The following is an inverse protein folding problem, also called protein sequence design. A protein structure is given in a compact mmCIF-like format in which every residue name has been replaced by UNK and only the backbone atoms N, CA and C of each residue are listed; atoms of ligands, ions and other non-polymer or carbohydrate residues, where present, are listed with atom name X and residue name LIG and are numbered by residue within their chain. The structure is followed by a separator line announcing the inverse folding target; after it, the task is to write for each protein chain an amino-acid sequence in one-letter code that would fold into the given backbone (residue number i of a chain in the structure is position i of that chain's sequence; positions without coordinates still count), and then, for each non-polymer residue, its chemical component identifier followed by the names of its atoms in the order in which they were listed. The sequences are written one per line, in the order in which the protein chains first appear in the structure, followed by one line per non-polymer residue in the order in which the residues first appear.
data_IF_657719850533
#
_entry.id   IF_657719850533
#
_cell.length_a   1.000
_cell.length_b   1.000
_cell.length_c   1.000
_cell.angle_alpha   90.00
_cell.angle_beta   90.00
_cell.angle_gamma   90.00
#
_symmetry.space_group_name_H-M   'P 1'
#
loop_
_entity.id
_entity.type
_entity.pdbx_description
1 polymer ?
#
# COMPACT_ATOMS: atom_id res chain seq x y z
N UNK A 1 -9.81 -0.42 8.29
CA UNK A 1 -10.90 0.38 8.31
C UNK A 1 -10.62 1.62 7.68
N UNK A 2 -11.46 3.02 7.54
CA UNK A 2 -11.38 4.23 7.29
C UNK A 2 -10.46 5.16 8.17
N UNK A 3 -9.41 5.33 7.58
CA UNK A 3 -8.16 6.41 8.56
C UNK A 3 -7.50 6.80 6.91
N UNK A 4 -6.99 7.74 7.67
CA UNK A 4 -5.41 8.58 7.13
C UNK A 4 -4.62 8.28 7.55
N UNK A 5 -4.11 7.64 6.14
CA UNK A 5 -2.52 6.68 6.70
C UNK A 5 -1.39 7.89 5.56
N UNK A 6 -0.17 7.78 6.20
CA UNK A 6 0.59 7.84 5.20
C UNK A 6 1.92 6.65 5.22
N UNK A 7 1.66 6.62 4.04
CA UNK A 7 2.22 5.46 3.17
C UNK A 7 3.48 5.50 3.06
N UNK A 8 4.82 5.00 3.49
CA UNK A 8 6.36 4.93 3.08
C UNK A 8 6.84 3.92 2.23
N UNK A 9 7.54 3.78 1.46
CA UNK A 9 8.08 3.12 0.66
C UNK A 9 9.75 3.16 0.90
N UNK A 10 10.61 1.92 1.69
CA UNK A 10 12.00 3.11 1.74
C UNK A 10 12.59 2.36 0.46
N UNK A 11 13.71 2.92 0.66
CA UNK A 11 15.13 2.60 -0.25
C UNK A 11 16.06 3.80 0.36
N UNK A 12 17.43 2.93 -0.07
CA UNK A 12 18.51 3.79 0.11
C UNK A 12 18.78 4.64 -0.67
N UNK A 13 19.03 4.49 -1.55
CA UNK A 13 19.69 5.57 -3.20
C UNK A 13 18.78 6.01 -3.77
N UNK A 14 17.25 5.75 -3.88
CA UNK A 14 16.28 6.06 -4.68
C UNK A 14 15.35 7.27 -3.47
N UNK A 15 16.01 7.01 -2.00
CA UNK A 15 15.25 7.66 -1.18
C UNK A 15 14.18 6.85 -0.69
N UNK A 16 12.93 7.62 0.44
CA UNK A 16 11.75 6.73 0.83
C UNK A 16 10.52 7.49 -0.05
N UNK A 17 10.05 6.91 -0.55
CA UNK A 17 9.10 7.56 -1.02
C UNK A 17 8.01 7.86 -0.24
N UNK A 18 7.35 8.59 -0.39
CA UNK A 18 5.98 9.05 1.15
C UNK A 18 4.83 9.46 0.51
N UNK A 19 3.57 9.06 0.65
CA UNK A 19 2.16 9.40 0.43
C UNK A 19 1.38 9.63 1.20
N UNK A 20 0.54 10.33 1.60
CA UNK A 20 -0.65 10.26 2.22
C UNK A 20 -2.02 10.21 1.75
N UNK A 21 -2.60 9.44 2.16
CA UNK A 21 -3.96 8.91 1.91
C UNK A 21 -5.16 9.66 2.85
N UNK A 22 -6.39 9.49 1.96
CA UNK A 22 -7.41 9.91 2.91
C UNK A 22 -8.29 8.67 3.37
N UNK A 23 -9.51 8.59 4.02
CA UNK A 23 -10.43 7.71 4.51
C UNK A 23 -10.63 6.50 3.37
N UNK A 24 -10.79 7.48 2.20
CA UNK A 24 -10.98 6.28 0.87
C UNK A 24 -9.89 5.36 0.59
N UNK A 25 -8.82 6.27 0.65
CA UNK A 25 -7.42 5.67 0.35
C UNK A 25 -7.13 6.17 -1.26
N UNK A 26 -7.65 7.21 -1.16
CA UNK A 26 -7.27 8.09 -2.48
C UNK A 26 -5.70 9.27 -1.87
N UNK A 27 -5.14 9.30 -3.13
CA UNK A 27 -4.00 10.06 -2.83
C UNK A 27 -4.04 11.47 -2.65
N UNK A 28 -3.79 12.29 -1.70
CA UNK A 28 -3.53 13.72 -1.19
C UNK A 28 -2.41 13.52 -1.96
N UNK A 29 -1.12 13.65 -1.63
CA UNK A 29 0.10 13.83 -1.97
C UNK A 29 1.25 12.80 -1.56
N UNK A 30 2.27 13.51 -2.19
CA UNK A 30 3.57 12.31 -2.11
C UNK A 30 4.78 12.94 -2.41
N UNK A 31 5.77 12.47 -2.07
CA UNK A 31 7.05 12.94 -1.77
C UNK A 31 8.62 11.90 -1.51
N UNK A 32 9.34 12.51 -1.49
CA UNK A 32 10.85 11.58 -1.46
C UNK A 32 10.87 12.61 -0.43
N UNK A 33 11.96 11.87 0.29
CA UNK A 33 12.66 11.92 1.53
C UNK A 33 13.90 10.90 1.63
N UNK A 34 15.00 11.39 1.86
CA UNK A 34 16.47 10.99 2.15
C UNK A 34 17.18 11.00 3.35
N UNK A 35 16.85 10.02 4.22
CA UNK A 35 17.04 9.96 5.70
C UNK A 35 17.98 8.90 5.73
N UNK A 36 18.79 7.74 4.29
CA UNK A 36 20.00 7.15 4.66
C UNK A 36 21.28 7.68 3.72
N UNK A 37 21.80 6.66 3.87
CA UNK A 37 22.96 7.18 2.46
C UNK A 37 22.36 6.79 1.57
N UNK A 38 23.20 7.53 0.57
CA UNK A 38 24.10 8.56 0.79
C UNK A 38 24.08 10.07 0.89
N UNK A 39 22.87 10.13 0.82
CA UNK A 39 22.07 11.38 1.09
C UNK A 39 22.37 11.45 2.69
N UNK A 40 21.53 11.27 3.59
CA UNK A 40 21.53 10.97 4.80
C UNK A 40 21.19 11.94 5.76
N UNK A 41 20.06 12.76 4.74
CA UNK A 41 19.38 13.89 5.21
C UNK A 41 18.19 14.17 5.84
N UNK A 42 19.09 13.21 7.74
CA UNK A 42 17.54 12.87 8.27
C UNK A 42 16.62 14.04 8.96
N UNK A 43 17.13 15.42 9.42
CA UNK A 43 16.22 16.25 9.69
C UNK A 43 15.58 16.97 8.81
N UNK A 44 16.01 17.08 7.55
CA UNK A 44 15.05 17.28 6.69
C UNK A 44 13.88 16.24 6.43
N UNK A 45 14.03 15.01 6.62
CA UNK A 45 13.25 13.98 6.50
C UNK A 45 12.25 13.98 7.48
N UNK A 46 12.50 14.43 8.81
CA UNK A 46 12.06 14.18 10.19
C UNK A 46 10.95 15.39 10.07
N UNK A 47 11.51 16.63 9.58
CA UNK A 47 10.55 18.15 9.40
C UNK A 47 9.59 17.82 8.16
N UNK A 48 9.62 17.06 7.10
CA UNK A 48 9.11 16.60 5.93
C UNK A 48 7.63 15.83 6.62
N UNK A 49 8.40 14.90 7.70
CA UNK A 49 7.11 13.79 7.91
C UNK A 49 6.35 14.15 8.89
N UNK A 50 6.76 15.40 9.81
CA UNK A 50 6.11 15.93 10.84
C UNK A 50 5.35 16.99 10.09
N UNK A 51 5.64 17.51 8.94
CA UNK A 51 4.82 18.61 8.44
C UNK A 51 3.65 17.94 7.69
N UNK A 52 3.48 16.76 6.90
CA UNK A 52 2.93 15.95 6.61
C UNK A 52 2.25 15.34 7.35
N UNK A 53 2.28 14.72 8.28
CA UNK A 53 1.10 14.18 9.91
C UNK A 53 0.06 15.22 10.01
N UNK A 54 0.70 16.71 10.15
CA UNK A 54 -0.37 17.58 10.66
C UNK A 54 -1.36 18.30 9.46
N UNK A 55 -0.32 18.33 8.29
CA UNK A 55 -1.19 19.11 7.08
C UNK A 55 -2.85 17.53 6.71
N UNK A 56 -2.09 16.80 6.79
CA UNK A 56 -2.95 15.68 6.03
C UNK A 56 -3.78 15.17 7.70
N UNK A 57 -3.57 15.28 8.48
CA UNK A 57 -3.81 14.43 9.78
C UNK A 57 -4.21 13.21 10.21
N UNK A 58 -2.64 12.94 9.65
CA UNK A 58 -2.14 11.54 9.65
C UNK A 58 -2.83 10.37 11.11
N UNK A 59 -3.37 9.46 11.12
CA UNK A 59 -3.94 9.04 11.80
C UNK A 59 -2.56 7.61 11.96
N UNK A 60 -2.69 6.74 10.93
CA UNK A 60 -1.12 5.71 11.06
C UNK A 60 -0.66 6.16 9.99
N UNK A 61 1.03 4.76 10.31
CA UNK A 61 1.89 5.02 9.21
C UNK A 61 1.59 3.61 8.85
N UNK A 62 2.36 3.28 7.74
CA UNK A 62 2.40 1.81 6.97
C UNK A 62 4.02 2.25 6.44
N UNK A 63 5.06 1.28 6.63
CA UNK A 63 6.22 1.65 6.02
C UNK A 63 6.39 0.06 5.66
N UNK A 64 6.60 0.21 4.22
CA UNK A 64 7.25 -1.42 3.60
C UNK A 64 8.62 -2.05 4.57
N UNK A 65 8.79 -3.30 4.06
CA UNK A 65 9.07 -4.32 5.57
C UNK A 65 10.30 -4.57 4.82
N UNK A 66 10.66 -4.05 3.41
CA UNK A 66 11.90 -4.63 2.40
C UNK A 66 13.41 -3.90 2.76
N UNK A 67 13.87 -3.50 1.56
CA UNK A 67 15.27 -2.60 1.75
C UNK A 67 14.89 -1.23 2.90
N UNK A 68 15.62 -1.19 3.48
CA UNK A 68 15.71 0.44 4.35
C UNK A 68 14.47 0.48 5.43
N UNK A 69 13.28 -0.66 5.20
CA UNK A 69 12.46 -0.97 6.04
C UNK A 69 12.40 -0.31 7.68
N UNK A 70 13.31 -1.26 8.38
CA UNK A 70 13.93 -1.08 9.36
C UNK A 70 14.38 0.19 10.24
N UNK A 71 15.46 0.67 9.63
CA UNK A 71 15.62 2.01 9.67
C UNK A 71 14.43 3.70 9.14
N UNK A 72 13.87 2.54 8.42
CA UNK A 72 13.01 3.84 8.05
C UNK A 72 11.76 4.08 9.50
N UNK A 73 11.22 2.92 9.73
CA UNK A 73 10.70 2.57 10.83
C UNK A 73 11.34 3.30 12.30
N UNK A 74 12.89 2.96 12.30
CA UNK A 74 13.60 3.18 13.59
C UNK A 74 13.69 5.50 13.36
N UNK A 75 13.32 5.78 12.19
CA UNK A 75 13.68 7.46 11.90
C UNK A 75 12.10 7.88 12.42
N UNK A 76 10.87 7.08 12.26
CA UNK A 76 9.41 7.04 12.05
C UNK A 76 9.32 7.45 13.66
N UNK A 77 9.85 6.35 14.78
CA UNK A 77 9.68 5.93 15.70
C UNK A 77 10.19 7.16 16.50
N UNK A 78 11.54 7.61 16.56
CA UNK A 78 12.37 8.88 16.78
C UNK A 78 11.40 10.25 16.65
N UNK A 79 10.73 10.32 15.77
CA UNK A 79 9.49 11.42 16.27
C UNK A 79 9.20 11.31 17.33
N UNK A 80 8.64 10.18 17.91
CA UNK A 80 7.87 10.14 19.14
C UNK A 80 8.21 11.09 19.88
N UNK A 81 9.80 11.07 20.48
CA UNK A 81 10.97 11.81 21.34
C UNK A 81 10.92 13.55 21.31
N UNK A 82 10.05 13.97 20.25
CA UNK A 82 10.31 15.20 19.94
C UNK A 82 9.94 15.85 20.37
N UNK A 83 9.58 16.79 21.90
CA UNK A 83 9.58 17.36 22.97
C UNK A 83 8.39 18.75 22.18
N UNK A 84 8.58 18.99 21.21
CA UNK A 84 8.07 20.42 20.20
C UNK A 84 7.34 19.76 19.33
N UNK A 85 7.04 18.44 19.10
CA UNK A 85 5.92 17.96 18.14
C UNK A 85 4.67 18.82 18.04
N UNK A 86 4.06 19.05 16.90
CA UNK A 86 2.27 19.84 16.67
C UNK A 86 1.91 18.41 16.64
N UNK A 87 1.96 17.22 16.05
CA UNK A 87 2.10 16.25 16.36
C UNK A 87 1.69 15.30 17.13
N UNK A 88 0.99 14.52 17.65
CA UNK A 88 1.04 13.99 19.16
C UNK A 88 1.30 12.47 18.01
N UNK A 89 2.65 12.48 18.04
CA UNK A 89 3.08 10.83 17.51
C UNK A 89 3.44 9.80 18.21
N UNK A 90 2.73 9.61 19.30
CA UNK A 90 2.24 9.03 20.43
C UNK A 90 1.29 8.12 20.13
N UNK A 91 -0.03 8.83 19.72
CA UNK A 91 -1.68 8.48 19.07
C UNK A 91 -1.56 7.79 17.70
N UNK A 92 0.16 8.00 17.07
CA UNK A 92 -0.03 7.43 15.54
C UNK A 92 0.22 6.12 15.41
N UNK A 93 -0.39 5.11 15.35
CA UNK A 93 0.25 3.72 15.35
C UNK A 93 1.50 3.77 14.22
N UNK A 94 2.64 3.16 13.90
CA UNK A 94 3.45 2.66 12.90
C UNK A 94 3.55 0.85 12.54
N UNK A 95 3.07 0.86 11.47
CA UNK A 95 3.04 -0.74 11.18
C UNK A 95 4.26 -1.12 10.38
N UNK A 96 4.96 -2.05 10.21
CA UNK A 96 5.66 -2.16 9.29
C UNK A 96 4.47 -3.35 7.95
N UNK A 97 4.26 -3.04 6.89
CA UNK A 97 3.37 -3.71 6.00
C UNK A 97 4.35 -4.75 5.12
N UNK A 98 4.06 -5.89 4.73
CA UNK A 98 4.51 -6.45 3.57
C UNK A 98 4.48 -5.71 2.39
N UNK A 99 5.61 -5.50 1.49
CA UNK A 99 5.51 -5.07 0.16
C UNK A 99 5.87 -6.20 -1.20
N UNK A 100 5.68 -7.47 -0.44
CA UNK A 100 5.81 -8.84 -1.51
C UNK A 100 4.37 -8.35 -2.68
N UNK A 101 5.10 -8.59 -3.79
CA UNK A 101 4.55 -8.61 -5.28
C UNK A 101 4.18 -6.61 -5.55
N UNK A 102 4.55 -5.71 -4.55
CA UNK A 102 4.27 -4.33 -4.56
C UNK A 102 4.65 -3.71 -5.98
N UNK A 103 6.22 -4.00 -6.37
CA UNK A 103 6.74 -3.41 -7.82
C UNK A 103 5.99 -4.68 -8.26
N UNK A 104 5.29 -5.69 -8.84
CA UNK A 104 4.51 -6.65 -9.76
C UNK A 104 3.29 -5.22 -9.85
N UNK A 105 2.39 -5.26 -8.22
CA UNK A 105 1.43 -4.12 -8.66
C UNK A 105 1.20 -2.83 -9.31
N UNK A 106 2.69 -2.33 -9.19
CA UNK A 106 2.83 -1.09 -9.39
C UNK A 106 2.99 -0.78 -10.89
N UNK A 107 3.33 -1.64 -11.42
CA UNK A 107 4.04 -1.87 -13.05
C UNK A 107 2.42 -2.45 -13.82
N UNK A 108 1.36 -2.90 -13.65
CA UNK A 108 0.51 -3.63 -13.80
C UNK A 108 -0.30 -2.67 -14.02
N UNK A 109 -1.63 -3.39 -14.77
CA UNK A 109 -2.36 -2.37 -16.43
C UNK A 109 -3.25 -1.86 -15.12
N UNK A 110 -3.75 -2.48 -13.72
CA UNK A 110 -4.82 -2.32 -12.71
C UNK A 110 -4.11 -0.79 -12.12
N UNK A 111 -2.94 -0.92 -11.65
CA UNK A 111 -2.47 0.46 -11.41
C UNK A 111 -2.06 1.62 -12.04
N UNK A 112 -1.10 1.30 -13.61
CA UNK A 112 -2.08 2.31 -14.45
C UNK A 112 -3.47 3.17 -14.75
N UNK A 113 -4.25 2.31 -14.68
CA UNK A 113 -5.98 3.01 -14.56
C UNK A 113 -6.14 3.30 -13.23
N UNK A 114 -5.41 3.17 -11.93
CA UNK A 114 -5.95 4.04 -10.90
C UNK A 114 -4.95 5.39 -10.41
N UNK A 115 -4.03 5.12 -11.48
CA UNK A 115 -3.08 6.16 -11.28
C UNK A 115 -2.22 6.79 -12.25
N UNK A 116 -2.85 6.80 -13.38
CA UNK A 116 -2.52 7.61 -14.75
C UNK A 116 -1.38 8.37 -14.69
N UNK A 117 -1.47 9.15 -13.78
CA UNK A 117 -0.55 10.41 -13.75
C UNK A 117 0.71 10.16 -12.92
N UNK A 118 0.88 9.09 -12.17
CA UNK A 118 2.08 9.19 -11.44
C UNK A 118 3.52 7.87 -11.69
N UNK A 119 4.01 7.80 -11.09
CA UNK A 119 4.77 6.53 -11.53
C UNK A 119 4.76 5.76 -11.01
N UNK A 120 5.54 4.30 -11.36
CA UNK A 120 6.03 3.32 -10.38
C UNK A 120 6.10 3.13 -9.04
N UNK A 121 6.85 4.48 -8.22
CA UNK A 121 7.29 4.16 -7.46
C UNK A 121 5.73 4.88 -6.15
N UNK A 122 5.74 5.46 -6.63
CA UNK A 122 4.11 6.28 -6.29
C UNK A 122 3.05 5.16 -6.11
N UNK A 123 3.07 4.45 -7.27
CA UNK A 123 1.92 3.57 -7.27
C UNK A 123 2.29 2.05 -5.97
N UNK A 124 3.38 2.37 -5.67
CA UNK A 124 4.04 1.32 -5.08
C UNK A 124 3.64 1.50 -3.73
N UNK A 125 4.45 2.62 -3.56
CA UNK A 125 4.07 3.30 -1.65
C UNK A 125 2.39 3.60 -1.35
N UNK A 126 1.82 3.75 -2.26
CA UNK A 126 0.23 3.71 -2.30
C UNK A 126 -0.20 2.58 -1.50
N UNK A 127 0.02 1.12 -2.41
CA UNK A 127 -0.05 -0.12 -2.28
C UNK A 127 -0.05 -0.13 -1.14
N UNK A 128 1.54 -0.03 -0.35
CA UNK A 128 1.52 -0.23 0.85
C UNK A 128 0.68 0.08 2.15
N UNK A 129 0.30 1.88 1.55
CA UNK A 129 -0.87 2.28 2.24
C UNK A 129 -1.83 1.72 2.82
N UNK A 130 -2.68 1.36 1.30
CA UNK A 130 -3.80 0.48 1.54
C UNK A 130 -4.18 -0.70 1.59
N UNK A 131 -2.22 -1.34 1.62
CA UNK A 131 -2.71 -2.90 2.75
C UNK A 131 -2.63 -2.72 4.23
N UNK A 132 -2.74 -1.48 4.81
CA UNK A 132 -2.57 -1.33 6.21
C UNK A 132 -4.61 -1.06 6.44
N UNK A 133 -5.22 -0.92 5.37
CA UNK A 133 -6.25 -0.01 5.28
C UNK A 133 -7.07 -1.68 5.35
N UNK A 134 -6.87 -2.23 3.90
CA UNK A 134 -7.26 -3.29 3.80
C UNK A 134 -6.87 -4.12 2.71
N UNK A 135 -6.41 -4.97 3.43
CA UNK A 135 -5.39 -6.24 2.95
C UNK A 135 -5.48 -6.86 1.72
N UNK A 136 -7.17 -7.53 1.58
CA UNK A 136 -7.69 -8.33 1.02
C UNK A 136 -8.29 -7.48 -0.17
N UNK A 137 -8.47 -6.27 -0.76
CA UNK A 137 -8.88 -5.15 -1.39
C UNK A 137 -7.69 -4.92 -2.03
N UNK A 138 -6.62 -5.04 -1.99
CA UNK A 138 -5.27 -4.44 -2.18
C UNK A 138 -4.41 -5.88 -2.78
N UNK A 139 -4.28 -6.93 -1.97
CA UNK A 139 -3.89 -8.11 -2.51
C UNK A 139 -4.29 -8.38 -3.46
N UNK A 140 -5.57 -8.95 -3.70
CA UNK A 140 -6.53 -9.24 -4.88
C UNK A 140 -5.82 -8.73 -6.25
N UNK A 141 -5.41 -7.44 -6.24
CA UNK A 141 -4.66 -6.74 -7.44
C UNK A 141 -3.62 -7.65 -8.23
N UNK A 142 -3.14 -8.33 -7.72
CA UNK A 142 -1.53 -9.18 -7.47
C UNK A 142 -2.25 -10.70 -8.27
N UNK A 143 -1.79 -11.02 -9.22
CA UNK A 143 -1.61 -12.46 -9.32
C UNK A 143 -1.09 -13.44 -8.30
N UNK A 144 -1.11 -14.50 -7.36
CA UNK A 144 -1.04 -14.71 -5.87
C UNK A 144 0.14 -15.42 -6.84
N UNK A 145 0.64 -16.16 -7.67
CA UNK A 145 2.26 -16.65 -8.39
C UNK A 145 2.84 -15.42 -8.03
N UNK A 146 2.62 -14.28 -8.07
CA UNK A 146 3.47 -13.24 -8.02
C UNK A 146 4.18 -12.92 -7.01
N UNK A 147 3.56 -13.57 -5.90
CA UNK A 147 3.74 -13.42 -4.70
C UNK A 147 4.52 -14.78 -4.24
N UNK A 148 4.22 -15.83 -4.93
CA UNK A 148 4.51 -17.01 -4.17
C UNK A 148 3.48 -17.85 -3.76
N UNK A 149 2.85 -19.24 -3.51
CA UNK A 149 1.87 -19.75 -3.11
C UNK A 149 2.43 -21.05 -2.91
N UNK A 150 3.60 -21.62 -3.24
CA UNK A 150 4.29 -22.59 -2.57
C UNK A 150 5.88 -23.18 -3.23
N UNK A 151 6.53 -23.99 -2.81
CA UNK A 151 7.90 -24.64 -2.96
C UNK A 151 7.45 -25.09 -4.29
N UNK A 152 7.05 -25.61 -4.75
CA UNK A 152 6.48 -26.61 -5.91
C UNK A 152 5.45 -25.97 -6.96
N UNK A 153 5.50 -24.62 -6.43
CA UNK A 153 4.53 -23.68 -8.10
C UNK A 153 4.54 -24.05 -9.36
N UNK A 154 5.61 -24.26 -9.93
CA UNK A 154 6.27 -24.86 -11.10
C UNK A 154 6.38 -26.28 -11.57
N UNK A 155 6.24 -26.75 -10.39
CA UNK A 155 6.02 -28.21 -11.02
C UNK A 155 4.59 -29.01 -11.08
N UNK A 156 3.55 -28.01 -10.97
CA UNK A 156 2.67 -28.44 -11.07
C UNK A 156 1.24 -27.77 -12.30
N UNK A 157 0.64 -28.31 -12.76
CA UNK A 157 -0.58 -27.77 -13.71
C UNK A 157 -0.69 -26.51 -13.73
N UNK A 158 -0.27 -25.54 -14.60
CA UNK A 158 0.12 -24.18 -14.35
C UNK A 158 -1.35 -23.37 -14.89
N UNK A 159 -2.38 -24.26 -15.19
CA UNK A 159 -3.81 -24.06 -15.59
C UNK A 159 -4.66 -24.49 -14.73
N UNK A 160 -4.26 -25.80 -14.05
CA UNK A 160 -4.84 -26.20 -12.64
C UNK A 160 -4.79 -25.01 -11.75
N UNK A 161 -3.51 -24.92 -11.56
CA UNK A 161 -3.10 -23.91 -9.99
C UNK A 161 -3.54 -22.88 -10.70
N UNK A 162 -3.54 -21.98 -11.75
CA UNK A 162 -4.55 -20.52 -11.99
C UNK A 162 -5.93 -21.01 -11.55
N UNK A 163 -7.13 -21.81 -12.37
CA UNK A 163 -8.31 -22.18 -11.70
C UNK A 163 -8.39 -22.13 -9.66
N UNK A 164 -7.73 -23.48 -9.77
CA UNK A 164 -7.60 -23.13 -7.56
C UNK A 164 -7.79 -21.51 -7.36
N UNK A 165 -6.55 -21.21 -7.68
CA UNK A 165 -6.19 -19.85 -7.12
C UNK A 165 -7.62 -18.65 -7.38
N UNK A 166 -7.98 -18.76 -8.58
CA UNK A 166 -8.36 -17.83 -9.02
C UNK A 166 -10.26 -18.08 -8.42
N UNK A 167 -10.46 -19.42 -8.01
CA UNK A 167 -11.72 -19.83 -6.84
C UNK A 167 -11.20 -19.38 -5.52
N UNK A 168 -10.35 -19.60 -5.12
CA UNK A 168 -9.43 -19.09 -3.62
C UNK A 168 -9.97 -17.22 -3.35
N UNK A 169 -9.40 -17.26 -4.39
CA UNK A 169 -9.42 -15.85 -4.39
C UNK A 169 -10.88 -15.20 -4.03
N UNK A 170 -11.99 -15.65 -4.96
CA UNK A 170 -13.20 -15.43 -4.99
C UNK A 170 -13.95 -15.89 -3.68
N UNK A 171 -13.71 -17.05 -3.26
CA UNK A 171 -14.03 -17.50 -1.85
C UNK A 171 -13.95 -16.55 -0.74
N UNK A 172 -12.56 -16.12 -0.58
CA UNK A 172 -11.81 -15.39 0.49
C UNK A 172 -12.61 -14.06 -0.05
N UNK A 173 -13.25 -13.09 -0.91
CA UNK A 173 -13.87 -12.26 -0.96
C UNK A 173 -14.94 -12.19 -0.69
N UNK A 174 -15.96 -13.22 -0.89
CA UNK A 174 -17.38 -13.48 -0.69
C UNK A 174 -17.69 -13.74 1.03
N UNK A 175 -16.73 -14.84 1.08
CA UNK A 175 -16.25 -14.98 2.84
C UNK A 175 -16.37 -13.52 3.85
N UNK A 176 -15.34 -12.90 2.87
CA UNK A 176 -14.90 -11.56 4.05
C UNK A 176 -16.14 -10.14 3.68
N UNK A 177 -16.29 -10.05 2.52
CA UNK A 177 -17.43 -9.16 1.57
C UNK A 177 -16.61 -7.89 1.50
N UNK A 178 -17.19 -6.97 0.45
CA UNK A 178 -16.65 -5.95 0.09
C UNK A 178 -17.37 -4.96 0.17
N UNK A 179 -16.20 -3.37 0.63
CA UNK A 179 -17.17 -2.31 0.88
C UNK A 179 -17.37 -1.36 -0.30
N UNK A 180 -18.62 -1.55 -0.92
CA UNK A 180 -18.89 -0.60 -2.03
C UNK A 180 -18.22 0.39 -1.99
N UNK A 181 -18.14 1.69 -1.18
CA UNK A 181 -17.31 3.19 -1.32
C UNK A 181 -16.11 2.78 -1.86
N UNK A 182 -15.58 2.01 -1.19
CA UNK A 182 -14.17 1.95 -1.10
C UNK A 182 -13.50 0.86 -2.70
N UNK A 183 -14.52 0.19 -2.64
CA UNK A 183 -14.27 -1.25 -3.65
C UNK A 183 -13.37 -0.90 -4.93
N UNK A 184 -12.22 -1.30 -5.69
CA UNK A 184 -12.11 -1.16 -6.98
C UNK A 184 -13.07 -2.22 -8.44
N UNK A 185 -12.98 -1.58 -9.14
CA UNK A 185 -13.58 -2.55 -9.86
C UNK A 185 -13.38 -3.64 -10.11
N UNK A 186 -12.01 -3.47 -9.61
CA UNK A 186 -11.14 -5.06 -9.89
C UNK A 186 -11.65 -6.19 -8.60
N UNK A 187 -11.68 -5.48 -7.94
CA UNK A 187 -12.47 -6.13 -6.35
C UNK A 187 -13.46 -6.79 -6.64
N UNK A 188 -14.66 -5.72 -7.20
CA UNK A 188 -15.49 -5.84 -7.45
C UNK A 188 -16.22 -6.97 -8.64
N UNK A 189 -15.26 -7.72 -9.23
CA UNK A 189 -15.09 -8.79 -10.17
C UNK A 189 -15.30 -10.12 -9.90
N UNK A 190 -14.51 -10.35 -8.09
CA UNK A 190 -14.52 -11.29 -7.45
C UNK A 190 -15.79 -11.51 -6.78
N UNK A 191 -16.77 -10.54 -6.47
CA UNK A 191 -18.15 -10.85 -5.74
C UNK A 191 -18.90 -11.71 -6.88
N UNK A 192 -19.74 -12.50 -6.25
CA UNK A 192 -20.33 -13.66 -7.02
C UNK A 192 -21.75 -13.09 -7.11
N UNK A 193 -22.01 -12.73 -8.92
CA UNK A 193 -22.78 -12.25 -9.60
C UNK A 193 -22.48 -11.11 -9.94
N UNK A 194 -21.44 -10.54 -9.42
CA UNK A 194 -20.78 -9.22 -10.35
C UNK A 194 -19.90 -9.40 -11.89
N UNK A 195 -20.26 -8.99 -12.84
CA UNK A 195 -19.55 -9.07 -14.23
C UNK A 195 -18.53 -7.92 -14.32
N UNK A 196 -17.42 -7.75 -15.16
CA UNK A 196 -16.51 -6.70 -14.59
C UNK A 196 -17.44 -5.57 -15.39
N UNK A 197 -18.48 -5.75 -16.55
CA UNK A 197 -19.23 -4.68 -16.75
C UNK A 197 -20.14 -4.34 -15.83
N UNK A 198 -20.50 -4.98 -15.33
CA UNK A 198 -21.20 -4.60 -13.95
C UNK A 198 -20.56 -3.55 -12.53
N UNK A 199 -19.32 -4.09 -12.80
CA UNK A 199 -18.59 -3.51 -11.45
C UNK A 199 -17.39 -2.84 -12.09
N UNK A 200 -17.30 -2.29 -13.38
CA UNK A 200 -16.88 -1.02 -13.62
C UNK A 200 -18.33 0.12 -13.42
N UNK A 201 -19.39 0.14 -13.44
CA UNK A 201 -20.50 0.75 -13.50
C UNK A 201 -20.90 1.27 -12.26
N UNK A 202 -20.44 0.17 -11.37
CA UNK A 202 -20.79 0.67 -9.62
C UNK A 202 -19.70 1.73 -9.43
N UNK A 203 -18.08 1.93 -9.51
CA UNK A 203 -17.08 2.73 -9.51
C UNK A 203 -17.26 3.79 -10.12
N UNK A 204 -18.16 4.17 -11.16
CA UNK A 204 -18.23 5.32 -12.16
C UNK A 204 -19.09 6.40 -11.64
#
# INVERSE_FOLDING_TARGET
GARRIMGIDPGFRTGCKVVCLDEQGDLLHNTTIYPHEPKKDRAAAAATLQNLAKQYRVEAVAIGNGTAGRETEELVRSLKSQANAEVNWDEIPIFLVSEDGASVYSASVVARAEFPDHDVTVRGAVSIARRLADPLAELVKIDPKAIGVGQYQHDVDATALKRALDHTVEHCVNAVGVNLNTASAHLLTYVSGLGAALAQNIVN
#
